data_IF_414616525824
#
_entry.id   IF_414616525824
#
_cell.length_a   1.000
_cell.length_b   1.000
_cell.length_c   1.000
_cell.angle_alpha   90.00
_cell.angle_beta   90.00
_cell.angle_gamma   90.00
#
_symmetry.space_group_name_H-M   'P 1'
#
loop_
_entity.id
_entity.type
_entity.pdbx_description
1 polymer ?
#
# COMPACT_ATOMS: atom_id res chain seq x y z
N UNK A 1 26.53 3.23 20.02
CA UNK A 1 25.64 2.58 19.50
C UNK A 1 24.25 3.21 18.85
N UNK A 2 24.18 3.48 17.65
CA UNK A 2 23.59 4.62 17.20
C UNK A 2 22.25 3.76 17.21
N UNK A 3 21.17 4.73 17.58
CA UNK A 3 20.09 4.74 18.04
C UNK A 3 19.33 4.85 15.99
N UNK A 4 19.26 3.81 15.29
CA UNK A 4 18.22 4.22 13.92
C UNK A 4 17.12 4.40 14.72
N UNK A 5 16.45 5.19 14.28
CA UNK A 5 14.82 5.13 14.67
C UNK A 5 14.12 4.32 13.65
N UNK A 6 13.19 3.32 14.29
CA UNK A 6 11.86 1.90 13.77
C UNK A 6 11.50 2.96 12.45
N UNK A 7 11.20 4.68 12.77
CA UNK A 7 10.12 4.75 11.70
C UNK A 7 10.98 5.22 10.29
N UNK A 8 12.27 5.58 10.36
CA UNK A 8 13.50 5.67 8.96
C UNK A 8 13.96 4.32 8.18
N UNK A 9 13.37 2.97 9.34
CA UNK A 9 13.53 1.55 8.67
C UNK A 9 12.33 1.06 8.16
N UNK A 10 11.27 1.70 8.24
CA UNK A 10 9.81 1.39 7.72
C UNK A 10 9.86 1.83 6.37
N UNK A 11 10.18 3.20 6.14
CA UNK A 11 9.90 4.15 4.50
C UNK A 11 10.83 3.67 3.90
N UNK A 12 12.47 3.45 4.29
CA UNK A 12 13.13 2.94 3.50
C UNK A 12 13.45 1.51 2.75
N UNK A 13 12.47 0.57 3.69
CA UNK A 13 12.91 -0.48 2.94
C UNK A 13 11.82 -0.66 2.28
N UNK A 14 10.14 0.22 2.37
CA UNK A 14 9.40 -0.20 1.39
C UNK A 14 9.65 0.63 0.02
N UNK A 15 10.37 1.73 0.10
CA UNK A 15 10.57 2.41 -1.48
C UNK A 15 11.07 1.98 -2.34
N UNK A 16 12.37 0.78 -2.10
CA UNK A 16 13.86 0.35 -2.34
C UNK A 16 12.56 -1.19 -2.69
N UNK A 17 11.33 -1.66 -2.30
CA UNK A 17 10.75 -2.76 -2.84
C UNK A 17 10.56 -2.60 -4.20
N UNK A 18 11.22 -3.64 -4.85
CA UNK A 18 9.79 -4.13 -6.46
C UNK A 18 9.58 -4.89 -6.31
N UNK A 19 7.70 -4.32 -6.40
CA UNK A 19 6.49 -5.39 -5.99
C UNK A 19 6.24 -5.97 -7.12
N UNK A 20 6.13 -7.54 -7.08
CA UNK A 20 5.87 -8.05 -8.18
C UNK A 20 4.42 -8.85 -7.21
N UNK A 21 3.57 -8.53 -8.05
CA UNK A 21 1.68 -8.32 -7.61
C UNK A 21 1.28 -9.61 -8.47
N UNK A 22 0.47 -10.40 -8.02
CA UNK A 22 0.10 -11.84 -7.61
C UNK A 22 -1.19 -11.81 -7.94
N UNK A 23 -2.11 -11.86 -8.73
CA UNK A 23 -3.55 -12.05 -8.42
C UNK A 23 -4.18 -13.40 -8.94
N UNK A 24 -4.26 -14.42 -7.99
CA UNK A 24 -5.09 -15.50 -7.88
C UNK A 24 -6.87 -15.34 -7.28
N UNK A 25 -7.33 -16.86 -8.14
CA UNK A 25 -8.83 -17.18 -7.72
C UNK A 25 -8.88 -17.33 -6.11
N UNK A 26 -9.51 -17.30 -5.51
CA UNK A 26 -10.10 -17.55 -4.09
C UNK A 26 -10.42 -18.98 -4.74
N UNK A 27 -9.78 -20.09 -4.47
CA UNK A 27 -10.10 -21.42 -4.07
C UNK A 27 -10.55 -21.91 -2.50
N UNK A 28 -11.05 -22.29 -2.46
CA UNK A 28 -11.78 -23.10 -1.33
C UNK A 28 -10.92 -23.85 -0.49
N UNK A 29 -10.16 -24.64 -1.15
CA UNK A 29 -9.60 -25.30 -0.66
C UNK A 29 -7.62 -25.13 -0.44
N UNK A 30 -6.97 -24.64 -0.19
CA UNK A 30 -6.05 -24.05 -0.21
C UNK A 30 -5.72 -23.09 1.43
N UNK A 31 -6.21 -23.91 2.59
CA UNK A 31 -5.46 -24.03 3.79
C UNK A 31 -4.37 -24.93 3.41
N UNK A 32 -3.15 -24.36 2.96
CA UNK A 32 -1.74 -25.29 3.76
C UNK A 32 -1.08 -24.53 2.27
N UNK A 33 -0.19 -23.46 3.12
CA UNK A 33 1.08 -23.02 2.26
C UNK A 33 1.85 -23.11 3.62
N UNK A 34 2.80 -24.15 4.12
CA UNK A 34 3.69 -23.77 5.10
C UNK A 34 5.53 -23.84 4.15
N UNK A 35 5.78 -23.19 4.69
CA UNK A 35 7.04 -23.20 4.70
C UNK A 35 8.09 -23.54 3.22
N UNK A 36 8.70 -22.44 2.84
CA UNK A 36 10.50 -22.72 2.22
C UNK A 36 11.22 -21.61 2.79
N UNK A 37 12.23 -22.21 3.41
CA UNK A 37 13.63 -22.08 3.04
C UNK A 37 14.21 -20.73 3.65
N UNK A 38 15.05 -20.95 3.97
CA UNK A 38 16.44 -19.84 4.34
C UNK A 38 17.28 -20.01 3.77
N UNK A 39 17.82 -18.75 3.15
CA UNK A 39 19.61 -18.80 2.83
C UNK A 39 20.21 -17.34 3.49
N UNK A 40 21.25 -17.49 3.58
CA UNK A 40 22.33 -16.83 4.39
C UNK A 40 22.67 -15.87 3.04
N UNK A 41 22.81 -14.53 3.16
CA UNK A 41 23.53 -13.76 2.48
C UNK A 41 24.76 -12.70 3.20
N UNK A 42 26.25 -12.86 3.60
CA UNK A 42 26.75 -12.33 4.32
C UNK A 42 27.00 -10.55 4.40
N UNK A 43 27.60 -10.16 5.48
CA UNK A 43 27.95 -8.74 5.49
C UNK A 43 29.21 -8.52 4.69
N UNK A 44 28.94 -7.25 4.17
CA UNK A 44 30.80 -6.28 4.23
C UNK A 44 30.11 -5.24 4.97
N UNK A 45 31.53 -4.53 5.68
CA UNK A 45 31.91 -3.80 6.74
C UNK A 45 31.76 -2.29 6.05
N UNK A 46 31.84 -1.42 7.49
CA UNK A 46 32.08 0.05 7.79
C UNK A 46 33.23 0.75 7.15
N UNK A 47 32.86 1.85 6.63
CA UNK A 47 33.55 2.87 6.95
C UNK A 47 33.24 4.97 7.16
N UNK A 48 33.82 4.99 8.11
CA UNK A 48 33.57 6.22 8.95
C UNK A 48 33.89 7.52 7.98
N UNK A 49 33.10 8.55 8.30
CA UNK A 49 33.94 10.16 8.27
C UNK A 49 32.51 10.91 8.77
N UNK A 50 33.01 11.35 9.51
CA UNK A 50 31.86 12.76 10.55
C UNK A 50 31.94 13.84 9.58
N UNK A 51 30.76 14.19 9.18
CA UNK A 51 30.19 15.82 9.30
C UNK A 51 29.43 16.00 9.82
N UNK A 52 29.80 17.36 10.57
CA UNK A 52 29.10 18.18 11.08
C UNK A 52 27.46 19.11 10.55
N UNK A 53 26.41 18.50 10.17
CA UNK A 53 25.56 19.41 9.37
C UNK A 53 24.64 20.71 10.16
N UNK A 54 25.18 21.80 9.56
CA UNK A 54 24.20 22.88 9.58
C UNK A 54 22.72 22.64 9.18
N UNK A 55 21.93 22.87 10.10
CA UNK A 55 20.57 22.91 9.62
C UNK A 55 19.57 23.93 8.82
N UNK A 56 19.98 23.78 7.89
CA UNK A 56 19.48 24.91 6.44
C UNK A 56 17.88 23.85 6.50
N UNK A 57 17.12 25.27 7.08
CA UNK A 57 15.53 24.71 6.34
C UNK A 57 15.58 24.94 4.67
N UNK A 58 15.22 23.62 4.25
CA UNK A 58 15.04 23.89 2.77
C UNK A 58 13.41 24.43 2.32
N UNK A 59 13.38 25.46 1.03
CA UNK A 59 12.17 25.76 1.41
C UNK A 59 11.09 24.03 0.67
N UNK A 60 9.77 24.01 1.86
CA UNK A 60 8.58 23.21 1.19
C UNK A 60 8.41 23.61 -0.21
N UNK A 61 9.20 22.72 -1.22
CA UNK A 61 8.62 22.64 -2.52
C UNK A 61 7.13 22.63 -2.44
N UNK A 62 6.48 23.52 -2.86
CA UNK A 62 4.46 23.15 -2.93
C UNK A 62 4.53 22.46 -4.41
N UNK A 63 4.38 21.24 -4.19
CA UNK A 63 3.89 20.86 -5.31
C UNK A 63 2.08 20.19 -5.66
N UNK A 64 2.06 20.98 -6.80
CA UNK A 64 0.36 20.84 -6.89
C UNK A 64 0.52 19.33 -7.60
N UNK A 65 -0.92 18.61 -7.50
CA UNK A 65 -1.14 17.35 -7.78
C UNK A 65 -2.37 16.98 -8.59
N UNK A 66 -2.39 17.06 -9.78
CA UNK A 66 -3.50 16.63 -10.61
C UNK A 66 -4.01 15.16 -10.32
N UNK A 67 -4.81 15.20 -9.37
CA UNK A 67 -5.75 13.96 -9.16
C UNK A 67 -7.05 14.00 -10.29
N UNK A 68 -6.84 12.43 -10.61
CA UNK A 68 -7.98 11.63 -11.39
C UNK A 68 -9.18 11.09 -10.54
N UNK A 69 -9.23 11.20 -9.29
CA UNK A 69 -10.06 10.53 -8.28
C UNK A 69 -9.32 10.46 -6.87
N UNK A 70 -10.20 10.00 -6.40
CA UNK A 70 -10.42 10.02 -4.95
C UNK A 70 -10.84 8.69 -3.80
N UNK A 71 -10.08 8.27 -3.01
CA UNK A 71 -10.73 7.12 -2.15
C UNK A 71 -10.62 7.83 -0.83
N UNK A 72 -11.98 7.46 -0.44
CA UNK A 72 -12.65 7.88 0.89
C UNK A 72 -12.87 6.54 1.62
N UNK A 73 -12.73 6.19 2.25
CA UNK A 73 -13.02 5.92 4.29
C UNK A 73 -13.64 6.05 5.27
N UNK A 74 -14.85 5.77 5.58
CA UNK A 74 -15.10 6.96 6.30
C UNK A 74 -15.14 6.36 8.04
N UNK A 75 -15.66 5.40 8.25
CA UNK A 75 -15.04 4.49 9.38
C UNK A 75 -13.61 4.61 9.92
N UNK A 76 -12.24 5.83 9.02
CA UNK A 76 -11.34 5.67 9.76
C UNK A 76 -10.64 7.27 9.48
N UNK A 77 -12.14 8.21 8.85
CA UNK A 77 -11.79 9.38 8.60
C UNK A 77 -11.05 9.65 7.33
N UNK A 78 -10.90 9.05 6.36
CA UNK A 78 -9.42 8.52 5.08
C UNK A 78 -10.29 9.56 4.05
N UNK A 79 -9.94 10.62 3.45
CA UNK A 79 -10.07 10.98 2.33
C UNK A 79 -8.43 11.34 1.31
N UNK A 80 -8.85 10.67 0.42
CA UNK A 80 -7.07 11.23 -0.26
C UNK A 80 -7.26 10.74 -1.59
N UNK A 81 -6.97 12.27 -2.81
CA UNK A 81 -7.01 11.61 -3.81
C UNK A 81 -5.60 10.92 -4.62
N UNK A 82 -6.03 10.21 -5.99
CA UNK A 82 -4.75 9.45 -6.97
C UNK A 82 -4.75 9.86 -7.76
N UNK A 83 -3.07 9.78 -8.62
CA UNK A 83 -2.99 10.43 -9.66
C UNK A 83 -2.70 9.40 -10.79
N UNK A 84 -2.99 9.78 -12.04
CA UNK A 84 -2.57 8.91 -13.36
C UNK A 84 -1.51 8.01 -12.60
N UNK A 85 -1.51 6.78 -13.36
CA UNK A 85 -0.56 5.99 -13.32
C UNK A 85 0.83 6.34 -13.90
N UNK A 86 0.50 7.40 -15.13
CA UNK A 86 2.11 7.30 -15.52
C UNK A 86 2.50 8.59 -15.12
N UNK A 87 2.07 9.47 -14.15
CA UNK A 87 2.81 10.70 -13.58
C UNK A 87 3.68 9.91 -12.89
N UNK A 88 4.68 11.00 -12.60
CA UNK A 88 5.96 11.01 -11.56
C UNK A 88 5.56 11.39 -10.34
N UNK A 89 4.42 11.74 -9.86
CA UNK A 89 4.03 11.80 -8.44
C UNK A 89 3.02 10.00 -8.19
N UNK A 90 3.22 9.46 -9.26
CA UNK A 90 2.76 8.68 -8.64
C UNK A 90 3.41 7.32 -7.79
N UNK A 91 4.05 7.96 -6.85
CA UNK A 91 5.00 7.19 -6.32
C UNK A 91 4.47 7.28 -4.83
N UNK A 92 4.92 5.80 -4.53
CA UNK A 92 4.51 6.11 -2.35
C UNK A 92 5.08 7.53 -1.67
N UNK A 93 6.35 7.44 -2.20
CA UNK A 93 7.51 8.61 -1.29
C UNK A 93 6.04 10.49 -1.35
N UNK A 94 5.37 9.91 -2.16
CA UNK A 94 4.46 11.50 -2.53
C UNK A 94 2.72 11.34 -2.30
N UNK A 95 2.27 9.99 -2.68
CA UNK A 95 1.30 9.89 -2.66
C UNK A 95 0.65 8.44 -2.74
N UNK A 96 -0.75 8.37 -2.13
CA UNK A 96 -1.63 6.55 -2.83
C UNK A 96 -1.20 6.74 -3.78
N UNK A 97 -0.20 5.34 -4.41
CA UNK A 97 0.42 4.99 -5.48
C UNK A 97 -0.37 3.62 -6.08
N UNK A 98 -1.23 4.22 -7.65
CA UNK A 98 -1.96 3.17 -8.30
C UNK A 98 -0.66 1.87 -8.93
N UNK A 99 -0.95 0.88 -8.44
CA UNK A 99 -0.21 -0.53 -8.67
C UNK A 99 0.08 -0.26 -10.27
N UNK A 100 1.01 -0.73 -11.06
CA UNK A 100 1.51 -0.64 -12.54
C UNK A 100 0.34 -2.36 -12.67
N UNK A 101 -0.31 -3.25 -11.73
CA UNK A 101 -0.72 -4.37 -12.12
C UNK A 101 -2.34 -3.96 -12.34
N UNK A 102 -2.56 -2.83 -11.55
CA UNK A 102 -3.91 -2.15 -11.09
C UNK A 102 -5.03 -1.94 -12.52
N UNK A 103 -6.03 -2.35 -12.50
CA UNK A 103 -7.32 -2.10 -13.43
C UNK A 103 -8.05 -0.53 -12.89
N UNK A 104 -8.22 0.44 -14.06
CA UNK A 104 -9.14 1.37 -12.71
C UNK A 104 -10.26 1.19 -12.86
N UNK A 105 -11.25 1.88 -11.64
CA UNK A 105 -12.15 1.91 -10.69
C UNK A 105 -13.46 1.36 -12.17
N UNK A 106 -13.56 1.53 -13.44
CA UNK A 106 -14.61 1.42 -14.55
C UNK A 106 -14.41 0.50 -14.86
N UNK A 107 -13.35 -0.14 -14.96
CA UNK A 107 -13.02 -1.79 -15.56
C UNK A 107 -13.74 -2.70 -15.33
N UNK A 108 -14.18 -3.65 -16.37
CA UNK A 108 -15.46 -4.43 -15.45
C UNK A 108 -14.50 -5.88 -14.90
N UNK A 109 -15.01 -6.00 -13.46
CA UNK A 109 -14.41 -7.56 -13.05
C UNK A 109 -12.97 -7.10 -12.75
N UNK A 110 -12.25 -5.79 -12.96
CA UNK A 110 -11.38 -5.45 -12.70
C UNK A 110 -10.49 -5.40 -10.87
N UNK A 111 -9.62 -5.24 -11.19
CA UNK A 111 -8.62 -5.12 -9.76
C UNK A 111 -8.23 -4.20 -9.48
N UNK A 112 -8.78 -2.60 -8.75
CA UNK A 112 -8.50 -1.13 -8.66
C UNK A 112 -7.07 -1.40 -7.12
N UNK A 113 -5.67 -1.29 -7.32
CA UNK A 113 -4.89 -1.87 -6.52
C UNK A 113 -4.36 -0.05 -6.26
N UNK A 114 -4.24 0.46 -4.98
CA UNK A 114 -3.63 1.26 -4.41
C UNK A 114 -2.75 0.20 -3.17
N UNK A 115 -2.01 1.65 -3.01
CA UNK A 115 -0.72 1.53 -2.06
C UNK A 115 -0.20 2.66 -1.48
N UNK A 116 0.31 2.37 0.06
CA UNK A 116 0.81 3.80 0.61
C UNK A 116 1.42 3.29 1.89
N UNK A 117 2.54 4.00 2.34
CA UNK A 117 3.06 3.87 3.87
C UNK A 117 2.35 3.82 4.71
N UNK A 118 2.54 2.77 5.73
CA UNK A 118 2.36 2.54 7.13
C UNK A 118 3.28 3.35 8.08
N UNK A 119 2.55 3.98 9.33
CA UNK A 119 3.80 4.03 10.29
C UNK A 119 3.35 5.54 10.68
N UNK A 120 4.36 6.07 11.12
CA UNK A 120 4.33 7.81 11.85
C UNK A 120 4.99 8.87 11.10
N UNK A 121 5.18 8.37 10.15
CA UNK A 121 5.44 9.51 8.80
C UNK A 121 4.51 10.37 8.63
N UNK A 122 4.58 11.41 7.92
CA UNK A 122 3.23 12.41 7.52
C UNK A 122 2.78 11.33 6.07
N UNK A 123 4.09 10.92 5.49
CA UNK A 123 3.17 10.48 4.09
C UNK A 123 2.87 8.87 4.55
N UNK A 124 2.47 8.63 5.54
CA UNK A 124 1.56 7.08 5.88
C UNK A 124 0.80 7.15 5.76
N UNK A 125 -0.22 7.18 4.57
CA UNK A 125 -1.35 7.42 4.48
C UNK A 125 -2.17 6.26 4.91
N UNK A 126 -1.73 5.09 4.81
CA UNK A 126 -2.43 4.03 5.12
C UNK A 126 -2.30 3.43 6.42
N UNK A 127 -1.32 4.13 7.43
CA UNK A 127 -1.35 3.41 8.64
C UNK A 127 -2.66 3.51 9.65
N UNK A 128 -4.01 3.88 9.39
CA UNK A 128 -4.92 3.54 10.11
C UNK A 128 -6.08 2.31 9.37
N UNK A 129 -4.99 1.74 8.33
CA UNK A 129 -6.30 1.30 7.51
C UNK A 129 -6.75 -0.34 8.49
N UNK A 130 -4.98 -0.28 9.92
CA UNK A 130 -5.79 -1.84 10.55
C UNK A 130 -6.67 -1.48 11.73
N UNK A 131 -7.40 -0.39 11.45
CA UNK A 131 -8.32 -0.10 12.39
C UNK A 131 -10.19 -0.66 11.66
N UNK A 132 -9.37 -1.07 10.44
CA UNK A 132 -10.83 -1.35 9.42
C UNK A 132 -11.10 -3.06 10.00
N UNK A 133 -12.43 -3.01 9.85
CA UNK A 133 -13.33 -4.47 9.94
C UNK A 133 -13.61 -5.12 8.98
N UNK A 134 -14.11 -6.05 8.86
CA UNK A 134 -15.47 -6.52 7.77
C UNK A 134 -16.26 -6.36 7.72
N UNK A 135 -16.58 -6.23 6.44
CA UNK A 135 -17.83 -4.68 6.23
C UNK A 135 -17.83 -3.88 6.07
N UNK A 136 -16.56 -3.12 6.65
CA UNK A 136 -16.36 -1.18 6.68
C UNK A 136 -16.42 -1.14 5.08
N UNK A 137 -17.39 0.64 4.80
CA UNK A 137 -17.15 1.26 3.44
C UNK A 137 -16.03 1.63 3.01
N UNK A 138 -15.57 1.51 1.73
CA UNK A 138 -14.78 2.08 0.66
C UNK A 138 -15.62 3.01 -0.28
N UNK A 139 -15.41 4.22 -0.81
CA UNK A 139 -15.84 4.76 -2.05
C UNK A 139 -14.53 5.52 -2.38
N UNK A 140 -14.59 4.82 -4.23
CA UNK A 140 -13.40 5.55 -4.76
C UNK A 140 -14.22 6.71 -5.92
N UNK A 141 -14.38 7.45 -5.88
CA UNK A 141 -14.83 8.73 -7.16
C UNK A 141 -13.45 8.86 -7.87
N UNK A 142 -14.14 8.07 -9.49
CA UNK A 142 -13.62 8.41 -10.55
C UNK A 142 -13.57 8.25 -11.79
N UNK A 143 -13.57 9.62 -12.65
CA UNK A 143 -14.72 9.98 -13.81
C UNK A 143 -16.31 10.35 -13.70
N UNK A 144 -16.51 11.08 -12.69
CA UNK A 144 -17.18 11.73 -12.29
C UNK A 144 -18.29 10.35 -11.60
N UNK A 145 -17.40 9.47 -10.85
CA UNK A 145 -18.52 8.46 -10.87
C UNK A 145 -17.94 8.03 -9.63
N UNK A 146 -19.36 7.26 -8.98
CA UNK A 146 -18.56 6.93 -7.15
C UNK A 146 -19.00 5.42 -7.50
N UNK A 147 -18.06 4.58 -6.92
CA UNK A 147 -17.92 3.21 -6.64
C UNK A 147 -17.85 2.81 -5.21
N UNK A 148 -18.62 1.98 -4.97
CA UNK A 148 -18.47 1.39 -3.24
C UNK A 148 -18.58 0.34 -3.03
N UNK A 149 -17.33 0.31 -2.72
CA UNK A 149 -16.83 -1.57 -2.30
C UNK A 149 -16.77 -1.57 -0.21
N UNK A 150 -17.32 -3.09 -0.27
CA UNK A 150 -17.22 -3.43 1.05
C UNK A 150 -16.51 -4.46 1.52
N UNK A 151 -15.01 -4.07 2.24
CA UNK A 151 -14.32 -5.08 3.12
C UNK A 151 -14.63 -6.37 2.89
N UNK A 152 -14.08 -7.37 2.45
CA UNK A 152 -14.49 -8.94 2.60
C UNK A 152 -13.70 -9.63 3.48
N UNK A 153 -12.22 -9.35 2.96
CA UNK A 153 -11.30 -10.33 3.04
C UNK A 153 -9.88 -9.36 3.88
N UNK A 154 -9.03 -9.44 4.80
CA UNK A 154 -7.73 -9.38 5.49
C UNK A 154 -7.07 -9.98 5.64
N UNK A 155 -5.72 -10.18 5.11
CA UNK A 155 -4.92 -10.83 5.79
C UNK A 155 -3.23 -10.13 5.50
N UNK A 156 -2.35 -10.89 5.85
CA UNK A 156 -0.63 -10.77 6.13
C UNK A 156 -0.29 -11.78 4.91
N UNK A 157 0.93 -10.70 4.62
CA UNK A 157 1.79 -11.46 3.58
C UNK A 157 3.17 -10.99 3.62
N UNK A 158 4.58 -12.20 3.97
CA UNK A 158 5.92 -11.73 3.86
C UNK A 158 6.46 -10.99 3.15
N UNK A 159 7.05 -9.99 3.62
CA UNK A 159 7.87 -8.78 2.70
C UNK A 159 9.03 -9.32 1.60
N UNK A 160 8.42 -10.29 0.88
CA UNK A 160 9.41 -10.80 0.01
C UNK A 160 9.71 -9.94 -1.24
N UNK A 161 8.76 -8.98 -1.75
CA UNK A 161 8.93 -7.84 -3.05
C UNK A 161 7.69 -8.78 -3.91
N UNK A 162 7.12 -10.07 -3.38
CA UNK A 162 5.66 -10.31 -3.68
C UNK A 162 4.61 -10.45 -3.12
N UNK A 163 3.66 -9.89 -4.01
CA UNK A 163 2.05 -9.79 -3.04
C UNK A 163 1.32 -10.69 -4.00
N UNK A 164 1.08 -12.15 -2.98
CA UNK A 164 -0.48 -12.71 -3.46
C UNK A 164 -1.44 -12.03 -3.29
N UNK A 165 -2.38 -11.63 -4.12
CA UNK A 165 -3.92 -11.11 -3.61
C UNK A 165 -5.03 -11.96 -4.37
N UNK A 166 -5.66 -12.35 -3.56
CA UNK A 166 -6.54 -13.64 -3.44
C UNK A 166 -8.14 -12.90 -3.36
N UNK A 167 -8.76 -12.39 -4.44
CA UNK A 167 -10.05 -12.30 -5.20
C UNK A 167 -10.84 -12.87 -5.81
N UNK A 168 -11.90 -12.84 -5.54
CA UNK A 168 -13.12 -13.13 -7.03
C UNK A 168 -12.99 -12.42 -8.09
N UNK A 169 -12.69 -12.82 -9.29
CA UNK A 169 -12.40 -12.73 -10.09
C UNK A 169 -13.53 -12.30 -11.44
N UNK A 170 -14.83 -12.76 -10.79
CA UNK A 170 -16.21 -12.77 -11.35
C UNK A 170 -16.94 -11.05 -10.77
N UNK A 171 -16.14 -10.70 -9.78
CA UNK A 171 -16.46 -9.31 -9.13
C UNK A 171 -15.25 -8.00 -9.30
N UNK A 172 -15.85 -7.19 -9.54
CA UNK A 172 -14.89 -5.81 -9.03
C UNK A 172 -14.14 -5.51 -7.77
N UNK A 173 -13.17 -5.52 -8.08
CA UNK A 173 -12.48 -5.13 -6.18
C UNK A 173 -12.06 -4.24 -6.50
N UNK A 174 -11.60 -3.30 -5.32
CA UNK A 174 -10.35 -2.69 -4.80
C UNK A 174 -9.76 -3.23 -3.40
N UNK A 175 -8.39 -3.65 -4.04
CA UNK A 175 -7.25 -3.84 -2.80
C UNK A 175 -6.66 -2.72 -2.02
N UNK A 176 -6.48 -2.57 -1.11
CA UNK A 176 -5.49 -1.76 -0.43
C UNK A 176 -4.35 -2.66 0.00
N UNK A 177 -3.11 -2.17 -0.26
CA UNK A 177 -2.16 -2.26 0.10
C UNK A 177 -0.91 -1.48 1.06
N UNK A 178 -0.54 -2.03 2.40
CA UNK A 178 0.53 -1.19 3.45
C UNK A 178 1.65 -2.55 4.01
N UNK A 179 2.15 -1.46 4.48
CA UNK A 179 3.28 -2.41 5.83
C UNK A 179 2.22 -2.46 7.22
N UNK A 180 2.25 -3.90 7.86
CA UNK A 180 1.33 -3.99 8.89
C UNK A 180 2.20 -3.38 9.97
N UNK A 181 0.83 -2.88 10.25
CA UNK A 181 0.84 -1.84 11.77
C UNK A 181 2.20 -2.03 12.95
N UNK A 182 2.40 -2.97 13.38
CA UNK A 182 3.31 -3.51 14.49
C UNK A 182 4.32 -4.57 13.75
N UNK A 183 4.32 -5.08 12.36
CA UNK A 183 5.03 -5.70 12.27
C UNK A 183 5.80 -5.58 10.88
N UNK A 184 7.16 -4.93 10.73
CA UNK A 184 7.93 -4.59 10.01
C UNK A 184 8.30 -5.91 8.73
N UNK A 185 8.20 -6.96 9.14
CA UNK A 185 8.45 -8.29 8.47
C UNK A 185 7.53 -8.26 7.16
N UNK A 186 6.25 -8.26 7.65
CA UNK A 186 5.09 -8.45 6.61
C UNK A 186 3.90 -6.74 6.02
N UNK A 187 3.46 -7.43 5.23
CA UNK A 187 2.64 -6.53 4.32
C UNK A 187 0.98 -6.97 4.58
N UNK A 188 0.38 -6.08 5.28
CA UNK A 188 -1.30 -6.24 5.27
C UNK A 188 -2.46 -6.11 4.06
N UNK A 189 -2.91 -6.68 3.24
CA UNK A 189 -3.60 -6.85 2.11
C UNK A 189 -4.95 -6.66 2.65
N UNK A 190 -5.99 -5.80 2.01
CA UNK A 190 -7.40 -4.98 2.17
C UNK A 190 -7.99 -5.33 0.82
N UNK A 191 -8.85 -6.67 0.83
CA UNK A 191 -9.62 -6.85 -0.36
C UNK A 191 -11.41 -6.34 -0.13
N UNK A 192 -11.37 -5.40 -1.12
CA UNK A 192 -13.19 -4.51 -1.03
C UNK A 192 -13.61 -5.26 -1.90
N UNK A 193 -15.29 -5.88 -2.14
CA UNK A 193 -15.86 -6.39 -3.08
C UNK A 193 -16.73 -4.72 -3.80
N UNK A 194 -17.06 -4.63 -4.56
CA UNK A 194 -18.18 -3.65 -5.30
C UNK A 194 -19.20 -4.21 -4.48
N UNK A 195 -20.08 -2.86 -4.02
CA UNK A 195 -21.53 -3.66 -3.57
C UNK A 195 -22.04 -2.30 -4.33
N UNK A 196 -23.97 -2.61 -4.25
CA UNK A 196 -24.58 -1.37 -4.40
C UNK A 196 -24.87 -0.68 -3.28
N UNK A 197 -25.05 0.47 -3.05
CA UNK A 197 -24.99 1.20 -1.90
C UNK A 197 -25.74 0.64 -0.98
#
# INVERSE_FOLDING_TARGET
>A
MIYIPIKTIKNKVFSEMKLAIYQDEINEDNETINDIGTNNISKPATDNTNQTESSTEQPKKNISYTYIGQLSIPKIKFKRGFVKKESKYNNIEYNVTIAKEADYPDVKNGNFILMAHSGDAPISFFEPLYKLELGDIATVSYNAKAYYYKLVKTYQVEKTGKIAIYRDYNKKTLTLITCTHDDLTKQSVYIFEQTNE
#
